data_IF_356357087418
#
_entry.id   IF_356357087418
#
_cell.length_a   1.000
_cell.length_b   1.000
_cell.length_c   1.000
_cell.angle_alpha   90.00
_cell.angle_beta   90.00
_cell.angle_gamma   90.00
#
_symmetry.space_group_name_H-M   'P 1'
#
loop_
_entity.id
_entity.type
_entity.pdbx_description
1 polymer ?
#
# COMPACT_ATOMS: atom_id res chain seq x y z
N UNK A 1 -5.76 -3.48 16.75
CA UNK A 1 -5.88 -3.88 15.61
C UNK A 1 -6.96 -4.98 14.92
N UNK A 2 -8.06 -4.26 14.31
CA UNK A 2 -9.06 -4.89 14.00
C UNK A 2 -8.96 -6.22 13.68
N UNK A 3 -9.47 -7.42 13.52
CA UNK A 3 -9.06 -8.77 12.92
C UNK A 3 -9.06 -9.33 11.59
N UNK A 4 -10.01 -7.97 11.26
CA UNK A 4 -10.02 -7.64 9.64
C UNK A 4 -8.73 -7.44 8.80
N UNK A 5 -8.10 -6.74 9.59
CA UNK A 5 -6.30 -6.12 9.23
C UNK A 5 -5.41 -7.40 8.87
N UNK A 6 -5.86 -8.35 9.95
CA UNK A 6 -5.02 -9.85 9.65
C UNK A 6 -5.34 -10.60 8.36
N UNK A 7 -5.87 -10.68 7.46
CA UNK A 7 -6.81 -10.78 6.72
C UNK A 7 -6.22 -10.70 5.09
N UNK A 8 -5.90 -9.14 5.38
CA UNK A 8 -5.69 -8.25 3.90
C UNK A 8 -3.60 -8.80 3.84
N UNK A 9 -3.53 -9.04 2.41
CA UNK A 9 -2.54 -8.85 1.93
C UNK A 9 -1.41 -7.81 1.91
N UNK A 10 0.09 -7.77 2.08
CA UNK A 10 0.47 -7.21 2.18
C UNK A 10 1.12 -6.82 0.72
N UNK A 11 1.40 -5.32 -0.24
CA UNK A 11 2.27 -5.47 -1.04
C UNK A 11 3.63 -5.99 -1.46
N UNK A 12 4.07 -6.49 -2.76
CA UNK A 12 5.51 -7.04 -2.34
C UNK A 12 5.42 -8.71 -1.69
N UNK A 13 4.63 -8.82 -1.60
CA UNK A 13 4.40 -10.21 -0.90
C UNK A 13 4.12 -11.38 -2.01
N UNK A 14 5.17 -12.06 -2.33
CA UNK A 14 4.47 -13.36 -3.16
C UNK A 14 3.42 -13.95 -2.98
N UNK A 15 2.68 -14.53 -3.86
CA UNK A 15 1.56 -15.66 -3.58
C UNK A 15 1.48 -16.48 -2.75
N UNK A 16 3.02 -16.89 -2.78
CA UNK A 16 3.35 -18.58 -2.24
C UNK A 16 4.22 -18.12 -0.80
N UNK A 17 3.96 -17.11 -0.22
CA UNK A 17 4.82 -16.54 0.87
C UNK A 17 3.63 -17.04 1.80
N UNK A 18 3.94 -17.80 2.99
CA UNK A 18 3.53 -18.43 3.88
C UNK A 18 2.82 -17.75 5.31
N UNK A 19 3.06 -16.72 5.08
CA UNK A 19 2.81 -15.37 5.91
C UNK A 19 2.79 -14.31 5.25
N UNK A 20 1.38 -13.97 4.01
CA UNK A 20 1.28 -12.58 3.35
C UNK A 20 0.43 -11.67 4.34
N UNK A 21 0.18 -12.01 5.50
CA UNK A 21 -0.09 -11.00 6.43
C UNK A 21 0.66 -9.76 6.70
N UNK A 22 0.13 -9.10 7.43
CA UNK A 22 1.21 -8.03 8.26
C UNK A 22 1.38 -8.38 9.54
N UNK A 23 2.68 -8.19 9.59
CA UNK A 23 3.28 -8.98 11.21
C UNK A 23 3.37 -7.56 12.25
N UNK A 24 3.03 -8.33 13.29
CA UNK A 24 3.10 -7.43 14.69
C UNK A 24 4.34 -6.63 14.59
N UNK A 25 4.42 -5.35 15.05
CA UNK A 25 5.53 -4.06 15.02
C UNK A 25 5.79 -4.08 14.13
N UNK A 26 5.40 -3.67 12.93
CA UNK A 26 5.18 -2.83 11.65
C UNK A 26 4.32 -2.13 11.32
N UNK A 27 4.42 -0.79 10.59
CA UNK A 27 3.41 0.13 10.38
C UNK A 27 3.26 0.04 9.27
N UNK A 28 1.50 -0.17 8.95
CA UNK A 28 1.29 -0.41 7.33
C UNK A 28 -0.01 0.77 7.37
N UNK A 29 0.18 1.12 6.03
CA UNK A 29 -1.05 1.82 5.11
C UNK A 29 -1.91 1.01 4.17
N UNK A 30 -2.88 1.07 4.48
CA UNK A 30 -3.97 0.75 3.30
C UNK A 30 -3.69 1.41 2.17
N UNK A 31 -4.00 0.72 0.94
CA UNK A 31 -4.35 1.26 0.12
C UNK A 31 -5.70 1.44 -0.40
N UNK A 32 -6.27 2.58 -0.14
CA UNK A 32 -7.83 2.85 -0.76
C UNK A 32 -7.64 3.29 -2.39
N UNK A 33 -8.90 2.93 -2.82
CA UNK A 33 -8.80 2.90 -4.69
C UNK A 33 -8.05 2.45 -5.43
N UNK A 34 -7.78 2.11 -7.17
CA UNK A 34 -7.22 2.61 -7.81
C UNK A 34 -7.02 0.56 -8.14
N UNK A 35 -5.96 0.52 -8.45
CA UNK A 35 -5.50 -0.87 -8.98
C UNK A 35 -4.98 -1.62 -8.12
N UNK A 36 -4.77 -1.48 -6.70
CA UNK A 36 -4.08 -2.19 -5.49
C UNK A 36 -5.05 -2.10 -4.17
N UNK A 37 -6.24 -1.50 -4.49
CA UNK A 37 -6.98 -0.88 -3.46
C UNK A 37 -7.62 -2.49 -2.64
N UNK A 38 -7.53 -2.27 -1.19
CA UNK A 38 -7.53 -3.15 -0.35
C UNK A 38 -6.50 -4.02 0.09
N UNK A 39 -5.26 -3.30 -0.69
CA UNK A 39 -3.74 -3.91 -0.14
C UNK A 39 -3.19 -2.82 1.28
N UNK A 40 -2.22 -3.99 2.13
CA UNK A 40 -1.43 -2.95 2.61
C UNK A 40 -0.29 -2.68 2.34
N UNK A 41 0.53 -1.43 2.37
CA UNK A 41 1.91 -1.45 2.22
C UNK A 41 2.51 -1.36 3.80
N UNK A 42 3.60 -2.02 3.49
CA UNK A 42 4.85 -1.69 4.62
C UNK A 42 5.44 -0.42 4.49
N UNK A 43 5.60 0.12 5.72
CA UNK A 43 5.86 1.44 5.77
C UNK A 43 7.20 1.43 6.87
N UNK A 44 7.29 0.71 7.62
CA UNK A 44 7.77 0.34 8.69
C UNK A 44 9.01 1.28 8.48
N UNK A 45 9.93 1.91 9.18
CA UNK A 45 11.05 2.78 9.34
C UNK A 45 11.07 3.89 8.19
N UNK A 46 9.75 4.12 7.44
CA UNK A 46 9.96 5.17 6.90
C UNK A 46 9.75 6.70 7.66
N UNK A 47 9.92 7.73 6.76
CA UNK A 47 10.60 9.02 7.62
C UNK A 47 9.10 9.86 7.36
N UNK A 48 9.03 10.38 8.47
CA UNK A 48 7.48 11.01 8.09
C UNK A 48 7.32 12.19 6.99
N UNK A 49 8.39 12.62 6.31
CA UNK A 49 8.61 13.16 5.15
C UNK A 49 8.29 11.93 3.65
N UNK A 50 8.51 10.94 3.61
CA UNK A 50 7.97 10.20 2.88
C UNK A 50 6.38 9.63 2.82
N UNK A 51 6.41 9.49 4.37
CA UNK A 51 4.64 9.16 4.70
C UNK A 51 3.78 10.36 4.29
N UNK A 52 4.20 11.62 4.03
CA UNK A 52 3.58 12.78 3.77
C UNK A 52 3.42 13.09 2.15
N UNK A 53 4.58 12.36 1.60
CA UNK A 53 4.64 12.75 -0.21
C UNK A 53 3.80 11.83 -0.37
N UNK A 54 3.54 10.20 0.53
CA UNK A 54 2.98 8.92 -0.76
C UNK A 54 4.09 8.33 -1.50
N UNK A 55 3.44 7.79 -2.27
CA UNK A 55 4.89 6.26 -2.95
C UNK A 55 3.56 6.54 -3.97
N UNK A 56 5.08 5.65 -5.40
CA UNK A 56 4.83 5.86 -6.37
C UNK A 56 4.61 3.94 -6.26
N UNK A 57 3.80 2.86 -6.71
CA UNK A 57 3.83 1.38 -6.28
C UNK A 57 3.61 0.83 -7.40
N UNK A 58 4.95 -0.10 -7.62
CA UNK A 58 4.92 -0.77 -9.48
C UNK A 58 3.51 -1.61 -9.65
N UNK A 59 2.73 -1.52 -10.38
CA UNK A 59 1.55 -2.37 -11.27
C UNK A 59 1.55 -2.75 -12.01
N UNK A 60 1.26 -4.33 -12.56
CA UNK A 60 1.21 -4.69 -14.04
C UNK A 60 -0.28 -4.54 -14.16
N UNK A 61 -1.01 -4.77 -13.41
CA UNK A 61 -2.54 -4.33 -13.54
C UNK A 61 -3.13 -2.83 -13.72
N UNK A 62 -2.27 -1.58 -13.40
CA UNK A 62 -3.15 -0.62 -13.47
C UNK A 62 -3.09 0.18 -15.14
N UNK A 63 -3.62 0.98 -15.15
CA UNK A 63 -4.14 1.58 -16.26
C UNK A 63 -2.73 1.18 -17.74
N UNK A 64 -1.53 1.43 -17.51
CA UNK A 64 -0.82 1.68 -18.43
C UNK A 64 -0.03 -0.22 -18.46
N UNK A 65 -0.73 -1.30 -18.12
CA UNK A 65 -0.02 -2.01 -18.13
C UNK A 65 1.07 -2.09 -17.65
N UNK A 66 2.19 -3.60 -18.07
CA UNK A 66 3.43 -4.00 -17.03
C UNK A 66 4.36 -2.50 -17.18
N UNK A 67 4.83 -2.59 -16.34
CA UNK A 67 5.79 -1.41 -16.01
C UNK A 67 4.79 0.20 -15.35
N UNK A 68 4.02 0.24 -15.17
CA UNK A 68 2.68 1.40 -14.61
C UNK A 68 3.32 1.32 -13.56
N UNK A 69 3.14 2.37 -12.84
CA UNK A 69 2.64 2.60 -11.59
C UNK A 69 1.26 3.54 -10.88
N UNK A 70 0.69 3.24 -9.64
CA UNK A 70 -0.15 3.71 -9.42
C UNK A 70 0.44 4.20 -7.67
N UNK A 71 0.05 6.08 -7.80
CA UNK A 71 0.69 6.70 -7.12
C UNK A 71 -0.75 6.74 -6.04
N UNK A 72 -0.40 6.56 -4.97
CA UNK A 72 -1.10 6.64 -3.47
C UNK A 72 -0.62 7.74 -2.04
N UNK A 73 -1.19 8.65 -1.97
CA UNK A 73 -0.55 8.96 -0.78
C UNK A 73 -1.48 9.33 0.54
N UNK A 74 -1.27 10.02 1.30
CA UNK A 74 -1.76 10.14 2.84
C UNK A 74 -3.10 10.80 2.57
N UNK A 75 -4.30 10.16 3.08
CA UNK A 75 -5.30 11.37 2.73
C UNK A 75 -5.66 12.42 4.09
N UNK A 76 -4.64 11.60 5.32
CA UNK A 76 -4.30 12.69 5.98
C UNK A 76 -3.26 12.54 6.90
N UNK A 77 -2.24 13.28 7.90
CA UNK A 77 -1.47 12.61 8.44
C UNK A 77 -1.52 11.58 9.46
N UNK A 78 -2.74 11.76 10.14
CA UNK A 78 -2.68 10.87 11.08
C UNK A 78 -3.55 9.35 10.42
N UNK A 79 -3.87 9.46 9.19
CA UNK A 79 -4.84 8.24 8.93
C UNK A 79 -4.10 6.89 8.45
N UNK A 80 -4.27 6.11 8.71
CA UNK A 80 -3.72 4.92 8.17
C UNK A 80 -4.29 4.66 6.66
N UNK A 81 -4.75 4.87 5.96
CA UNK A 81 -4.96 5.46 4.65
C UNK A 81 -4.46 6.34 3.54
N UNK A 82 -4.45 5.21 2.74
CA UNK A 82 -3.44 6.13 1.27
C UNK A 82 -4.68 6.03 0.38
N UNK A 83 -4.75 7.28 -0.20
CA UNK A 83 -6.10 7.28 -1.44
C UNK A 83 -5.27 7.18 -2.68
N UNK A 84 -5.07 6.38 -3.48
CA UNK A 84 -4.87 6.50 -5.14
C UNK A 84 -5.23 7.60 -5.61
N UNK A 85 -4.00 8.31 -6.41
CA UNK A 85 -4.12 9.47 -6.77
C UNK A 85 -4.02 10.02 -8.00
N UNK A 86 -3.69 8.78 -8.84
CA UNK A 86 -3.62 8.27 -10.26
C UNK A 86 -2.82 7.30 -10.60
N UNK A 87 -2.65 6.70 -12.09
CA UNK A 87 -1.75 6.34 -12.40
C UNK A 87 -1.05 6.99 -13.14
N UNK A 88 0.60 6.77 -13.38
CA UNK A 88 2.09 7.51 -13.59
C UNK A 88 2.44 6.54 -14.88
N UNK A 89 3.28 7.04 -15.46
CA UNK A 89 4.06 5.88 -16.61
C UNK A 89 5.71 6.09 -15.97
#
# INVERSE_FOLDING_TARGET
MDELMRQRRVYGTDHDDPHPGPRPGHDYRELVGGPLDGLLLDVTGWSDEVLREGVRLVTEIGAYGPGGRAEYGPRSIDGHQWDWRGDVR
#
